data_IF_878685606508
#
_entry.id   IF_878685606508
#
_cell.length_a   1.000
_cell.length_b   1.000
_cell.length_c   1.000
_cell.angle_alpha   90.00
_cell.angle_beta   90.00
_cell.angle_gamma   90.00
#
_symmetry.space_group_name_H-M   'P 1'
#
loop_
_entity.id
_entity.type
_entity.pdbx_description
1 polymer ?
#
# COMPACT_ATOMS: atom_id res chain seq x y z
N UNK A 1 -18.93 2.57 -14.17
CA UNK A 1 -18.42 1.01 -14.01
C UNK A 1 -16.75 1.03 -14.05
N UNK A 2 -16.25 1.41 -13.58
CA UNK A 2 -15.02 0.47 -13.68
C UNK A 2 -14.37 -0.03 -12.50
N UNK A 3 -13.67 -1.74 -12.71
CA UNK A 3 -13.16 -2.87 -11.58
C UNK A 3 -13.57 -1.86 -9.67
N UNK A 4 -14.86 -2.40 -9.68
CA UNK A 4 -15.70 -2.60 -8.20
C UNK A 4 -15.31 -1.70 -6.98
N UNK A 5 -14.73 -0.62 -7.86
CA UNK A 5 -14.28 0.09 -6.54
C UNK A 5 -15.50 1.46 -6.25
N UNK A 6 -15.87 1.04 -4.55
CA UNK A 6 -16.68 2.38 -4.43
C UNK A 6 -16.17 3.49 -4.41
N UNK A 7 -17.14 4.31 -5.63
CA UNK A 7 -16.29 5.49 -5.67
C UNK A 7 -16.19 6.85 -4.08
N UNK A 8 -16.49 6.65 -3.34
CA UNK A 8 -16.75 7.50 -2.06
C UNK A 8 -16.06 7.14 -0.73
N UNK A 9 -15.10 5.87 -1.24
CA UNK A 9 -14.03 5.53 -0.10
C UNK A 9 -12.94 6.10 0.04
N UNK A 10 -12.50 6.80 1.69
CA UNK A 10 -11.70 7.40 1.69
C UNK A 10 -10.38 6.25 2.62
N UNK A 11 -9.82 6.15 1.52
CA UNK A 11 -8.67 4.78 1.64
C UNK A 11 -7.69 5.64 2.80
N UNK A 12 -7.86 6.88 2.98
CA UNK A 12 -6.33 7.31 3.68
C UNK A 12 -6.51 7.34 5.02
N UNK A 13 -7.73 7.08 5.71
CA UNK A 13 -8.03 6.86 6.95
C UNK A 13 -8.22 5.48 7.36
N UNK A 14 -8.17 4.76 6.55
CA UNK A 14 -8.26 3.52 6.76
C UNK A 14 -6.97 2.38 6.82
N UNK A 15 -7.21 1.98 8.21
CA UNK A 15 -6.19 0.66 8.54
C UNK A 15 -5.50 -0.34 7.56
N UNK A 16 -5.14 -1.50 7.45
CA UNK A 16 -4.80 -2.28 7.22
C UNK A 16 -6.62 -3.44 6.98
N UNK A 17 -6.69 -3.53 8.23
CA UNK A 17 -7.84 -4.30 8.96
C UNK A 17 -9.36 -3.59 7.94
N UNK A 18 -9.18 -2.44 8.02
CA UNK A 18 -10.31 -1.55 7.34
C UNK A 18 -10.38 -1.91 5.52
N UNK A 19 -9.15 -2.11 5.06
CA UNK A 19 -8.62 -2.28 3.58
C UNK A 19 -9.92 -3.67 3.47
N UNK A 20 -8.93 -4.81 4.05
CA UNK A 20 -9.38 -5.51 3.97
C UNK A 20 -11.29 -6.09 4.22
N UNK A 21 -11.29 -4.99 5.13
CA UNK A 21 -13.05 -5.05 5.62
C UNK A 21 -13.69 -4.64 4.00
N UNK A 22 -13.23 -3.74 3.52
CA UNK A 22 -13.60 -2.85 1.98
C UNK A 22 -13.84 -3.73 1.14
N UNK A 23 -12.58 -5.02 1.02
CA UNK A 23 -12.05 -5.68 0.22
C UNK A 23 -13.44 -6.60 -0.52
N UNK A 24 -13.50 -6.14 -2.33
CA UNK A 24 -14.39 -7.20 -2.99
C UNK A 24 -13.88 -7.99 -4.13
N UNK A 25 -14.00 -9.49 -4.14
CA UNK A 25 -13.41 -10.11 -5.30
C UNK A 25 -13.49 -11.83 -4.40
N UNK A 26 -12.85 -12.76 -5.14
CA UNK A 26 -12.40 -13.72 -4.46
C UNK A 26 -11.70 -13.73 -3.71
N UNK A 27 -11.34 -14.43 -2.45
CA UNK A 27 -10.44 -15.00 -1.35
C UNK A 27 -10.58 -13.79 -0.28
N UNK A 28 -11.62 -12.92 0.04
CA UNK A 28 -12.58 -12.21 0.41
C UNK A 28 -12.94 -12.73 2.21
N UNK A 29 -13.48 -14.21 1.87
CA UNK A 29 -13.94 -14.82 3.11
C UNK A 29 -12.47 -15.14 4.25
N UNK A 30 -11.65 -15.24 3.51
CA UNK A 30 -10.14 -15.86 4.44
C UNK A 30 -10.05 -14.15 4.83
N UNK A 31 -10.22 -13.13 4.36
CA UNK A 31 -9.21 -11.73 4.67
C UNK A 31 -9.86 -11.35 5.59
N UNK A 32 -11.41 -11.98 5.57
CA UNK A 32 -12.51 -10.86 6.68
C UNK A 32 -12.27 -11.92 8.21
N UNK A 33 -12.20 -12.91 7.81
CA UNK A 33 -12.11 -14.18 8.94
C UNK A 33 -10.96 -13.59 10.39
N UNK A 34 -9.85 -13.07 8.93
CA UNK A 34 -8.27 -13.20 9.68
C UNK A 34 -8.49 -11.16 10.21
N UNK A 35 -9.15 -10.23 9.27
CA UNK A 35 -9.31 -9.09 10.21
C UNK A 35 -10.20 -9.25 11.54
N UNK A 36 -11.46 -9.65 10.65
CA UNK A 36 -11.92 -10.38 12.14
C UNK A 36 -11.64 -10.64 13.46
N UNK A 37 -10.76 -11.60 13.32
CA UNK A 37 -9.94 -12.09 14.75
C UNK A 37 -9.42 -11.40 15.00
N UNK A 38 -8.61 -10.11 14.38
CA UNK A 38 -7.79 -9.02 14.83
C UNK A 38 -8.55 -8.05 15.41
N UNK A 39 -9.14 -7.64 14.74
CA UNK A 39 -10.21 -6.45 15.56
C UNK A 39 -10.75 -7.20 16.77
N UNK A 40 -10.94 -8.66 17.37
CA UNK A 40 -12.23 -9.09 18.17
C UNK A 40 -10.70 -9.15 19.10
N UNK A 41 -9.60 -9.46 18.90
CA UNK A 41 -8.19 -9.27 19.90
C UNK A 41 -8.30 -8.07 20.63
N UNK A 42 -8.00 -6.84 19.42
CA UNK A 42 -8.02 -6.00 19.45
C UNK A 42 -9.08 -5.03 20.75
N UNK A 43 -10.43 -5.07 20.55
CA UNK A 43 -11.67 -5.03 21.12
C UNK A 43 -11.65 -5.52 22.40
N UNK A 44 -11.27 -6.64 22.67
CA UNK A 44 -11.50 -7.54 23.81
C UNK A 44 -10.21 -7.45 24.84
N UNK A 45 -8.95 -6.58 24.19
CA UNK A 45 -8.27 -5.95 24.90
C UNK A 45 -8.66 -4.37 25.38
N UNK A 46 -9.28 -3.88 24.49
CA UNK A 46 -10.08 -2.41 25.07
C UNK A 46 -11.00 -2.77 26.34
N UNK A 47 -11.85 -3.81 26.38
CA UNK A 47 -12.65 -3.74 27.23
C UNK A 47 -12.43 -4.19 28.59
N UNK A 48 -11.18 -4.93 28.62
CA UNK A 48 -10.27 -4.80 30.06
C UNK A 48 -9.11 -5.99 29.92
N UNK A 49 -8.30 -5.57 30.80
CA UNK A 49 -7.02 -6.37 31.01
C UNK A 49 -5.50 -6.12 30.26
N UNK A 50 -5.44 -5.17 29.72
CA UNK A 50 -4.22 -4.90 29.44
C UNK A 50 -3.55 -3.91 30.26
N UNK A 51 -2.02 -4.18 31.05
CA UNK A 51 -1.40 -3.60 31.65
C UNK A 51 -1.03 -2.64 30.58
N UNK A 52 -0.43 -1.34 31.53
CA UNK A 52 -0.03 -0.22 30.46
C UNK A 52 1.65 -0.55 29.38
N UNK A 53 2.01 -1.98 30.13
CA UNK A 53 3.25 -2.28 29.32
C UNK A 53 3.20 -2.82 28.11
N UNK A 54 1.92 -3.73 27.94
CA UNK A 54 0.78 -4.34 26.89
C UNK A 54 0.74 -3.49 25.76
N UNK A 55 -0.08 -2.14 26.65
CA UNK A 55 -0.52 -1.14 25.96
C UNK A 55 0.48 -0.26 25.11
N UNK A 56 1.75 -0.16 25.49
CA UNK A 56 2.68 0.50 24.58
C UNK A 56 3.43 -0.73 23.39
N UNK A 57 3.37 -1.69 24.27
CA UNK A 57 3.67 -2.97 23.17
C UNK A 57 2.95 -3.02 22.18
N UNK A 58 1.69 -2.78 21.89
CA UNK A 58 0.50 -2.91 20.90
C UNK A 58 0.52 -1.52 20.22
N UNK A 59 1.00 -0.62 20.71
CA UNK A 59 0.94 0.51 20.04
C UNK A 59 2.54 0.96 19.19
N UNK A 60 3.61 0.05 19.89
CA UNK A 60 4.44 -0.03 19.22
C UNK A 60 4.45 -0.44 18.16
N UNK A 61 3.51 -1.97 17.96
CA UNK A 61 3.62 -3.02 16.84
C UNK A 61 2.45 -2.37 15.60
N UNK A 62 1.51 -1.22 16.70
CA UNK A 62 0.71 -0.33 15.25
C UNK A 62 1.29 0.50 14.31
N UNK A 63 2.17 1.34 15.47
CA UNK A 63 3.54 2.19 14.97
C UNK A 63 4.30 1.43 13.79
N UNK A 64 5.16 0.17 14.12
CA UNK A 64 5.74 -0.54 13.25
C UNK A 64 5.39 -0.85 12.22
N UNK A 65 3.88 -1.26 12.09
CA UNK A 65 3.05 -2.09 11.27
C UNK A 65 2.65 -0.63 10.34
N UNK A 66 2.43 0.88 10.83
CA UNK A 66 2.46 2.11 9.91
C UNK A 66 3.77 1.89 9.04
N UNK A 67 5.15 1.95 10.05
CA UNK A 67 6.56 2.29 9.19
C UNK A 67 6.83 1.52 8.27
N UNK A 68 5.81 0.06 7.97
CA UNK A 68 6.32 -1.03 7.13
C UNK A 68 6.09 -0.29 5.58
N UNK A 69 4.99 0.69 5.36
CA UNK A 69 4.33 0.88 4.63
C UNK A 69 5.33 2.11 4.28
N UNK A 70 5.64 2.58 5.06
CA UNK A 70 5.88 4.28 5.40
C UNK A 70 6.89 5.06 4.38
N UNK A 71 8.25 4.66 4.38
CA UNK A 71 8.93 6.00 4.09
C UNK A 71 8.65 6.25 2.15
N UNK A 72 8.37 5.16 2.04
CA UNK A 72 7.59 5.52 0.21
C UNK A 72 7.01 6.33 -0.08
N UNK A 73 5.49 5.64 0.92
CA UNK A 73 4.16 6.92 1.20
C UNK A 73 4.04 7.97 1.24
N UNK A 74 4.72 8.32 2.54
CA UNK A 74 5.17 9.83 3.50
C UNK A 74 6.07 10.58 2.28
N UNK A 75 7.08 9.83 1.36
CA UNK A 75 7.91 10.56 0.23
C UNK A 75 6.88 11.26 -0.78
N UNK A 76 5.75 10.49 -1.57
CA UNK A 76 5.01 10.37 -2.12
C UNK A 76 4.11 12.07 -1.48
N UNK A 77 3.70 11.87 -0.48
CA UNK A 77 2.19 12.51 0.22
C UNK A 77 3.43 13.84 0.49
N UNK A 78 4.65 13.43 0.74
CA UNK A 78 5.27 15.36 0.66
C UNK A 78 5.64 16.08 -0.23
N UNK A 79 5.56 14.79 -1.59
CA UNK A 79 5.87 15.35 -3.06
C UNK A 79 4.29 16.03 -3.69
N UNK A 80 3.37 15.62 -2.95
CA UNK A 80 2.77 15.93 -3.43
C UNK A 80 1.65 15.34 -3.94
N UNK A 81 2.40 13.87 -4.41
CA UNK A 81 2.05 12.89 -5.23
C UNK A 81 1.19 11.89 -4.65
N UNK A 82 -0.24 11.09 -5.35
CA UNK A 82 -1.39 10.59 -5.06
C UNK A 82 -1.38 9.42 -5.84
N UNK A 83 -0.53 8.42 -5.09
CA UNK A 83 -0.06 7.16 -6.35
C UNK A 83 -1.49 6.03 -5.45
N UNK A 84 -1.98 5.17 -6.73
CA UNK A 84 -3.10 4.20 -6.06
C UNK A 84 -2.55 3.11 -5.27
N UNK A 85 -2.95 2.06 -4.67
CA UNK A 85 -1.99 0.88 -4.16
C UNK A 85 -1.42 -0.04 -5.04
N UNK A 86 -2.30 0.01 -5.90
CA UNK A 86 -1.37 -0.69 -7.05
C UNK A 86 -0.05 -0.10 -7.75
N UNK A 87 -0.30 1.26 -7.85
CA UNK A 87 1.14 1.87 -8.62
C UNK A 87 2.16 2.30 -7.21
N UNK A 88 2.11 2.37 -6.09
CA UNK A 88 2.51 1.75 -4.72
C UNK A 88 3.61 0.66 -4.89
N UNK A 89 2.66 -0.64 -4.98
CA UNK A 89 3.27 -1.68 -5.46
C UNK A 89 4.26 -1.78 -6.54
N UNK A 90 4.10 -1.78 -7.46
CA UNK A 90 4.73 -1.46 -8.68
C UNK A 90 6.14 -0.63 -8.59
N UNK A 91 5.86 0.88 -8.12
CA UNK A 91 6.84 1.73 -7.47
C UNK A 91 7.72 1.07 -6.46
N UNK A 92 7.52 0.23 -5.50
CA UNK A 92 8.15 -0.70 -4.33
C UNK A 92 9.27 -1.37 -5.60
N UNK A 93 8.52 -2.48 -6.36
CA UNK A 93 8.88 -3.44 -6.88
C UNK A 93 10.21 -2.89 -8.26
N UNK A 94 9.95 -1.87 -8.77
CA UNK A 94 10.68 -0.69 -9.37
C UNK A 94 11.97 -0.01 -8.77
N UNK A 95 12.20 0.27 -7.12
CA UNK A 95 12.86 0.35 -6.78
C UNK A 95 13.74 -0.61 -6.35
N UNK A 96 13.26 -1.99 -6.23
CA UNK A 96 14.27 -3.15 -6.14
C UNK A 96 14.71 -3.70 -7.03
N UNK A 97 14.51 -2.64 -8.01
CA UNK A 97 15.35 -3.42 -9.53
C UNK A 97 14.44 -4.26 -10.53
N UNK A 98 13.31 -4.73 -10.03
CA UNK A 98 12.53 -5.80 -10.78
C UNK A 98 12.17 -4.88 -11.97
N UNK A 99 12.46 -6.15 -13.39
CA UNK A 99 11.95 -5.78 -14.54
C UNK A 99 10.64 -5.42 -14.76
N UNK A 100 9.72 -5.28 -15.78
CA UNK A 100 8.43 -5.55 -16.34
C UNK A 100 7.83 -6.84 -16.16
N UNK A 101 8.93 -7.64 -16.79
CA UNK A 101 8.32 -9.02 -16.90
C UNK A 101 8.52 -9.91 -15.37
N UNK A 102 9.36 -9.34 -14.72
CA UNK A 102 9.25 -10.41 -13.22
C UNK A 102 8.21 -9.52 -12.12
N UNK A 103 7.99 -8.13 -12.47
CA UNK A 103 7.00 -7.94 -11.77
C UNK A 103 5.35 -8.34 -12.19
N UNK A 104 5.32 -8.30 -13.26
CA UNK A 104 4.59 -9.27 -14.38
C UNK A 104 3.79 -10.69 -13.57
N UNK A 105 5.24 -11.14 -13.15
CA UNK A 105 5.15 -12.46 -13.00
C UNK A 105 4.94 -12.25 -11.11
N UNK A 106 5.59 -11.92 -10.62
CA UNK A 106 5.29 -11.49 -9.14
C UNK A 106 3.74 -11.21 -8.99
N UNK A 107 3.21 -10.23 -9.66
CA UNK A 107 1.94 -9.70 -9.29
C UNK A 107 0.89 -10.50 -10.37
N UNK A 108 1.08 -11.97 -10.68
CA UNK A 108 0.51 -12.69 -11.58
C UNK A 108 -0.52 -12.01 -12.75
N UNK A 109 -0.16 -10.88 -13.20
CA UNK A 109 -0.62 -10.03 -14.10
C UNK A 109 0.03 -9.64 -15.83
N UNK A 110 -0.60 -9.18 -16.83
CA UNK A 110 0.21 -9.15 -17.78
C UNK A 110 1.31 -8.36 -17.73
N UNK A 111 2.62 -8.57 -18.61
CA UNK A 111 3.54 -7.34 -18.99
C UNK A 111 2.39 -5.73 -19.30
N UNK A 112 1.71 -6.35 -20.20
CA UNK A 112 1.04 -4.79 -20.30
C UNK A 112 0.27 -4.04 -19.79
N UNK A 113 -0.18 -4.64 -18.72
CA UNK A 113 -0.51 -4.13 -16.99
C UNK A 113 0.50 -3.41 -16.75
N UNK A 114 1.69 -4.25 -16.49
CA UNK A 114 2.94 -3.49 -15.78
C UNK A 114 2.84 -2.13 -16.18
N UNK A 115 2.77 -2.52 -17.55
CA UNK A 115 3.71 -1.04 -18.66
C UNK A 115 2.52 -0.19 -18.23
N UNK A 116 1.03 0.18 -18.40
CA UNK A 116 0.20 0.87 -17.85
C UNK A 116 0.93 1.41 -16.59
N UNK A 117 0.74 0.70 -15.60
CA UNK A 117 1.14 1.09 -14.15
C UNK A 117 2.35 2.33 -14.48
N UNK A 118 3.40 1.90 -14.90
CA UNK A 118 4.42 2.23 -15.16
C UNK A 118 4.61 3.54 -15.70
N UNK A 119 3.80 3.68 -16.97
CA UNK A 119 3.09 5.19 -17.70
C UNK A 119 2.86 6.02 -16.64
N UNK A 120 1.77 5.49 -15.93
CA UNK A 120 1.27 6.00 -15.11
C UNK A 120 1.72 6.87 -13.85
N UNK A 121 2.59 5.98 -13.45
CA UNK A 121 3.74 6.23 -12.34
C UNK A 121 4.72 7.30 -12.84
N UNK A 122 5.09 7.94 -14.17
CA UNK A 122 5.50 8.36 -14.60
C UNK A 122 5.11 9.57 -15.26
N UNK A 123 3.62 9.95 -15.51
CA UNK A 123 2.62 10.83 -15.19
C UNK A 123 2.64 11.42 -14.04
N UNK A 124 2.49 10.73 -12.87
CA UNK A 124 2.03 11.52 -11.43
C UNK A 124 3.37 11.95 -11.13
N UNK A 125 4.60 11.03 -11.16
CA UNK A 125 5.80 11.60 -10.84
C UNK A 125 6.25 12.81 -12.02
N UNK A 126 5.46 13.42 -13.11
CA UNK A 126 6.29 14.36 -13.74
C UNK A 126 7.06 14.28 -14.79
N UNK A 127 7.15 13.10 -14.72
CA UNK A 127 8.77 12.02 -15.85
C UNK A 127 7.66 12.11 -17.43
N UNK A 128 6.80 12.30 -17.34
CA UNK A 128 6.01 11.64 -18.82
C UNK A 128 6.66 12.43 -19.84
N UNK A 129 7.57 13.40 -20.03
CA UNK A 129 8.38 14.11 -21.16
C UNK A 129 9.97 14.24 -20.40
N UNK A 130 10.22 13.82 -19.76
CA UNK A 130 11.86 13.64 -19.04
C UNK A 130 12.30 12.40 -18.95
N UNK A 131 13.45 12.56 -20.21
CA UNK A 131 14.54 11.63 -20.32
C UNK A 131 14.77 11.03 -18.62
N UNK A 132 14.24 10.79 -17.70
CA UNK A 132 14.54 10.14 -16.50
C UNK A 132 14.18 8.69 -16.50
N UNK A 133 15.05 8.11 -15.49
CA UNK A 133 15.32 6.82 -15.39
C UNK A 133 14.07 6.41 -14.21
N UNK A 134 13.34 5.67 -14.32
CA UNK A 134 12.22 5.84 -13.17
C UNK A 134 12.69 5.44 -11.77
N UNK A 135 13.63 4.12 -11.93
CA UNK A 135 13.90 3.62 -10.63
C UNK A 135 14.95 4.12 -9.68
N UNK A 136 15.48 4.95 -10.53
CA UNK A 136 16.76 6.45 -9.97
C UNK A 136 16.03 7.39 -10.03
N UNK A 137 15.17 7.94 -10.32
CA UNK A 137 14.00 8.70 -9.80
C UNK A 137 13.32 8.30 -8.28
N UNK A 138 12.71 7.15 -7.95
CA UNK A 138 12.21 6.43 -6.90
C UNK A 138 13.30 6.86 -6.04
N UNK A 139 14.60 6.15 -5.99
CA UNK A 139 15.67 6.56 -5.25
C UNK A 139 16.16 7.30 -4.21
N UNK A 140 16.46 8.23 -5.59
CA UNK A 140 16.37 9.54 -5.21
C UNK A 140 15.25 10.79 -3.74
N UNK A 141 14.16 10.37 -4.63
CA UNK A 141 12.79 10.23 -3.37
C UNK A 141 12.75 9.99 -2.00
N UNK A 142 13.37 8.74 -1.81
CA UNK A 142 13.85 7.66 -0.59
C UNK A 142 14.39 8.06 0.56
N UNK A 143 15.88 8.83 -0.22
CA UNK A 143 17.20 9.32 0.48
C UNK A 143 17.22 10.10 0.84
N UNK A 144 15.63 11.07 1.25
CA UNK A 144 15.37 12.17 1.71
C UNK A 144 14.56 12.29 3.08
#
# INVERSE_FOLDING_TARGET
MANGRPENVNFNQMNYLDICEAAVGDGIKDAMAVASGIRQIINREREGRLSEKDRTLVNILDDHLKDIISPLMQNFNNAGVMLTPQELQVASLVKDGKTTSEIADILFVSETTISFHRKNLRHKLGLRNRQANLRSFLLSMSSR
#
